data_IF_152808087201
#
_entry.id   IF_152808087201
#
_cell.length_a   1.000
_cell.length_b   1.000
_cell.length_c   1.000
_cell.angle_alpha   90.00
_cell.angle_beta   90.00
_cell.angle_gamma   90.00
#
_symmetry.space_group_name_H-M   'P 1'
#
loop_
_entity.id
_entity.type
_entity.pdbx_description
1 polymer ?
#
# COMPACT_ATOMS: atom_id res chain seq x y z
N UNK A 1 -9.30 37.68 18.36
CA UNK A 1 -9.03 36.94 19.28
C UNK A 1 -8.06 35.83 19.08
N UNK A 2 -6.84 35.33 20.11
CA UNK A 2 -6.28 34.70 19.27
C UNK A 2 -6.46 33.06 20.09
N UNK A 3 -7.04 32.17 19.70
CA UNK A 3 -7.29 31.10 20.55
C UNK A 3 -6.31 30.72 21.32
N UNK A 4 -6.59 29.76 22.79
CA UNK A 4 -5.37 29.29 23.18
C UNK A 4 -4.85 28.48 22.42
N UNK A 5 -3.45 28.07 22.26
CA UNK A 5 -2.84 26.93 21.68
C UNK A 5 -2.50 25.66 22.68
N UNK A 6 -3.76 25.31 22.62
CA UNK A 6 -3.31 23.89 23.97
C UNK A 6 -2.44 22.71 22.72
N UNK A 7 -1.55 22.40 23.93
CA UNK A 7 -0.41 21.51 23.47
C UNK A 7 -1.19 20.72 22.29
N UNK A 8 -0.54 20.07 20.89
CA UNK A 8 -1.14 19.27 20.30
C UNK A 8 -1.41 17.63 20.82
N UNK A 9 -2.38 16.97 20.74
CA UNK A 9 -3.02 15.83 21.17
C UNK A 9 -2.14 14.83 21.10
N UNK A 10 -1.15 14.46 22.34
CA UNK A 10 -0.07 13.33 22.43
C UNK A 10 -0.59 11.78 21.86
N UNK A 11 0.19 10.96 20.91
CA UNK A 11 0.10 10.16 19.96
C UNK A 11 1.27 9.24 20.61
N UNK A 12 0.71 8.33 21.61
CA UNK A 12 1.84 7.70 21.93
C UNK A 12 2.15 6.52 21.66
N UNK A 13 3.24 5.78 21.47
CA UNK A 13 3.76 4.25 21.25
C UNK A 13 2.95 3.09 21.84
N UNK A 14 2.52 2.08 21.64
CA UNK A 14 2.05 1.22 22.16
C UNK A 14 3.02 0.07 22.18
N UNK A 15 3.59 -0.02 23.21
CA UNK A 15 4.71 -1.05 23.72
C UNK A 15 3.93 -2.46 24.49
N UNK A 16 4.69 -3.36 24.76
CA UNK A 16 4.36 -4.44 25.89
C UNK A 16 4.22 -4.58 27.06
N UNK A 17 4.07 -3.11 27.41
CA UNK A 17 3.98 -2.90 29.13
C UNK A 17 2.46 -1.84 29.05
N UNK A 18 2.15 -1.47 27.84
CA UNK A 18 1.41 -0.83 27.11
C UNK A 18 1.54 0.97 26.69
N UNK A 19 0.94 1.58 26.63
CA UNK A 19 1.28 3.08 26.03
C UNK A 19 2.65 3.38 26.89
N UNK A 20 3.34 4.24 25.80
CA UNK A 20 4.84 4.96 26.02
C UNK A 20 4.81 5.86 25.52
N UNK A 21 4.61 7.58 26.56
CA UNK A 21 5.33 8.64 26.22
C UNK A 21 6.79 8.52 25.70
N UNK A 22 7.41 8.95 25.41
CA UNK A 22 8.59 9.19 24.84
C UNK A 22 8.90 10.44 25.46
N UNK A 23 10.25 10.96 25.76
CA UNK A 23 10.63 12.47 25.93
C UNK A 23 11.01 13.59 24.35
N UNK A 24 11.90 12.01 23.42
CA UNK A 24 11.51 12.21 21.92
C UNK A 24 10.27 12.35 21.11
N UNK A 25 9.77 13.55 20.89
CA UNK A 25 8.53 13.65 19.85
C UNK A 25 8.63 14.13 18.67
N UNK A 26 7.92 13.73 17.74
CA UNK A 26 7.85 14.36 16.37
C UNK A 26 6.13 15.20 16.14
N UNK A 27 6.49 16.76 15.75
CA UNK A 27 5.20 17.09 15.46
C UNK A 27 4.71 16.67 13.82
N UNK A 28 3.58 15.99 13.79
CA UNK A 28 2.56 15.26 13.21
C UNK A 28 2.00 16.48 12.44
N UNK A 29 2.12 17.22 11.39
CA UNK A 29 1.24 18.17 10.60
C UNK A 29 0.25 17.79 9.19
N UNK A 30 -0.16 18.49 9.43
CA UNK A 30 -1.78 18.88 8.55
C UNK A 30 -1.00 18.95 7.09
N UNK A 31 -2.29 18.91 6.15
CA UNK A 31 -1.39 19.82 4.45
C UNK A 31 -1.44 21.02 4.64
N UNK A 32 -1.89 21.73 5.54
CA UNK A 32 -1.85 23.07 5.84
C UNK A 32 -0.58 23.61 6.36
N UNK A 33 -0.21 22.57 6.89
CA UNK A 33 1.04 22.67 8.13
C UNK A 33 0.70 23.06 9.36
N UNK A 34 -0.47 22.70 9.60
CA UNK A 34 -0.77 23.00 11.32
C UNK A 34 -0.52 21.50 11.99
N UNK A 35 0.00 21.61 13.42
CA UNK A 35 0.07 20.43 14.49
C UNK A 35 -1.14 19.85 14.80
N UNK A 36 -1.14 18.79 14.42
CA UNK A 36 -2.24 17.82 14.75
C UNK A 36 -1.77 16.94 15.61
N UNK A 37 -0.70 16.31 15.73
CA UNK A 37 -0.45 15.66 17.05
C UNK A 37 1.21 15.81 17.40
N UNK A 38 1.41 15.17 18.81
CA UNK A 38 3.04 15.17 18.96
C UNK A 38 2.89 13.42 18.88
N UNK A 39 4.10 13.00 18.19
CA UNK A 39 4.02 11.46 18.20
C UNK A 39 5.57 10.90 18.81
N UNK A 40 5.15 10.17 20.11
CA UNK A 40 6.55 9.43 20.77
C UNK A 40 7.11 8.47 19.54
N UNK A 41 8.46 9.27 19.49
CA UNK A 41 9.94 8.40 18.71
C UNK A 41 10.31 7.65 19.96
N UNK A 42 10.01 6.47 20.01
CA UNK A 42 11.01 5.08 20.78
C UNK A 42 12.17 4.97 20.69
N UNK A 43 13.25 4.97 21.97
CA UNK A 43 14.58 5.12 21.94
C UNK A 43 14.79 3.22 21.44
N UNK A 44 16.12 3.44 20.81
CA UNK A 44 16.44 1.74 20.51
C UNK A 44 16.36 0.97 21.69
N UNK A 45 16.75 1.18 22.59
CA UNK A 45 16.51 0.31 23.84
C UNK A 45 14.42 -0.47 24.37
N UNK A 46 14.46 0.46 24.15
CA UNK A 46 12.66 0.06 24.57
C UNK A 46 12.07 -0.36 23.07
N UNK A 47 11.95 -0.18 22.01
CA UNK A 47 12.23 -0.90 20.77
C UNK A 47 12.66 -2.51 20.84
N UNK A 48 14.07 -2.03 21.71
CA UNK A 48 14.33 -4.11 21.20
C UNK A 48 13.77 -4.73 22.46
N UNK A 49 13.14 -4.10 23.30
CA UNK A 49 13.26 -5.31 24.86
C UNK A 49 11.51 -5.77 23.84
N UNK A 50 11.06 -4.66 23.29
CA UNK A 50 9.45 -5.05 23.00
C UNK A 50 9.78 -5.65 21.71
N UNK A 51 10.63 -6.19 21.01
CA UNK A 51 10.52 -7.52 19.73
C UNK A 51 11.14 -8.42 20.56
N UNK A 52 11.60 -8.40 21.62
CA UNK A 52 12.12 -9.58 22.96
C UNK A 52 11.06 -10.22 23.72
N UNK A 53 10.19 -9.18 24.26
CA UNK A 53 8.99 -9.80 24.65
C UNK A 53 7.91 -10.29 23.88
N UNK A 54 8.08 -9.88 22.47
CA UNK A 54 6.94 -10.23 21.42
C UNK A 54 7.31 -11.60 20.83
N UNK A 55 8.45 -11.93 21.11
CA UNK A 55 9.38 -13.70 20.50
C UNK A 55 8.82 -14.28 21.72
N UNK A 56 8.60 -13.99 22.87
CA UNK A 56 8.32 -14.67 23.88
C UNK A 56 6.95 -15.19 24.00
N UNK A 57 6.16 -14.26 23.62
CA UNK A 57 4.72 -14.39 23.47
C UNK A 57 3.94 -15.57 22.80
N UNK A 58 2.96 -16.49 23.54
CA UNK A 58 3.07 -17.11 22.22
C UNK A 58 1.31 -16.46 21.47
N UNK A 59 1.19 -16.91 20.31
CA UNK A 59 0.07 -16.58 19.59
C UNK A 59 -1.19 -16.83 20.31
N UNK A 60 -2.53 -16.34 19.84
CA UNK A 60 -3.56 -16.91 20.07
C UNK A 60 -3.81 -18.10 19.49
N UNK A 61 -4.53 -19.05 19.78
CA UNK A 61 -5.07 -20.13 18.94
C UNK A 61 -5.61 -20.07 17.57
N UNK A 62 -5.61 -20.49 16.43
CA UNK A 62 -6.27 -20.30 15.04
C UNK A 62 -7.85 -19.96 15.16
N UNK A 63 -8.76 -20.77 15.86
CA UNK A 63 -10.19 -20.51 15.74
C UNK A 63 -9.96 -18.89 16.53
N UNK A 64 -9.02 -18.67 17.42
CA UNK A 64 -9.17 -17.11 18.67
C UNK A 64 -8.93 -15.94 17.54
N UNK A 65 -7.77 -16.66 16.81
CA UNK A 65 -7.07 -15.25 15.79
C UNK A 65 -8.17 -14.77 15.33
N UNK A 66 -9.08 -15.88 13.99
CA UNK A 66 -9.84 -15.87 13.32
C UNK A 66 -10.71 -14.59 13.81
N UNK A 67 -11.64 -14.84 14.77
CA UNK A 67 -12.34 -14.21 16.04
C UNK A 67 -11.66 -12.49 16.19
N UNK A 68 -10.82 -12.44 17.15
CA UNK A 68 -10.19 -11.26 16.66
C UNK A 68 -10.16 -10.59 15.28
N UNK A 69 -9.56 -11.25 14.51
CA UNK A 69 -9.05 -10.46 13.53
C UNK A 69 -10.35 -9.40 13.08
N UNK A 70 -11.87 -10.74 12.80
CA UNK A 70 -12.61 -10.15 12.18
C UNK A 70 -13.50 -8.74 13.61
N UNK A 71 -13.36 -9.21 14.28
CA UNK A 71 -13.68 -8.12 15.34
C UNK A 71 -13.44 -6.28 15.46
N UNK A 72 -11.99 -7.01 15.49
CA UNK A 72 -10.63 -5.64 15.33
C UNK A 72 -11.30 -5.11 13.88
N UNK A 73 -10.89 -5.93 12.34
CA UNK A 73 -11.45 -5.13 11.16
C UNK A 73 -12.80 -4.05 11.39
N UNK A 74 -13.69 -4.70 11.90
CA UNK A 74 -14.81 -4.06 11.88
C UNK A 74 -14.78 -3.01 13.12
N UNK A 75 -14.20 -3.21 14.02
CA UNK A 75 -13.86 -1.98 15.08
C UNK A 75 -13.14 -0.79 14.76
N UNK A 76 -11.95 -1.17 13.67
CA UNK A 76 -11.11 -0.24 13.11
C UNK A 76 -12.44 0.40 12.06
N UNK A 77 -12.39 -0.14 11.12
CA UNK A 77 -13.56 0.35 9.86
C UNK A 77 -14.68 1.45 10.33
N UNK A 78 -15.82 0.55 11.52
CA UNK A 78 -17.00 1.51 11.85
C UNK A 78 -16.72 1.79 13.43
N UNK A 79 -15.88 1.60 14.27
CA UNK A 79 -15.83 1.41 16.10
C UNK A 79 -15.34 2.56 16.56
N UNK A 80 -15.78 2.93 17.61
CA UNK A 80 -15.04 4.20 18.33
C UNK A 80 -13.68 3.28 19.26
N UNK A 81 -12.09 3.36 19.03
CA UNK A 81 -11.04 3.25 19.15
C UNK A 81 -10.69 4.28 19.83
N UNK A 82 -10.15 3.68 21.20
CA UNK A 82 -10.27 4.51 22.07
C UNK A 82 -10.66 5.66 22.32
N UNK A 83 -11.88 5.85 22.33
CA UNK A 83 -13.04 7.45 22.26
C UNK A 83 -13.23 8.00 20.96
N UNK A 84 -12.24 7.58 20.00
CA UNK A 84 -12.31 8.08 18.10
C UNK A 84 -13.14 7.28 18.02
N UNK A 85 -14.33 8.13 17.04
CA UNK A 85 -15.19 7.46 16.21
C UNK A 85 -14.60 7.28 15.00
N UNK A 86 -14.85 6.37 14.13
CA UNK A 86 -14.22 6.12 12.75
C UNK A 86 -14.44 7.33 12.08
N UNK A 87 -15.61 8.55 11.93
CA UNK A 87 -15.67 9.36 11.48
C UNK A 87 -15.01 10.73 11.74
N UNK A 88 -14.25 10.58 13.07
CA UNK A 88 -13.22 11.69 13.09
C UNK A 88 -11.96 11.20 13.07
N UNK A 89 -11.56 10.16 12.53
CA UNK A 89 -10.46 9.17 12.24
C UNK A 89 -10.26 9.40 10.46
N UNK A 90 -10.96 9.28 9.90
CA UNK A 90 -11.04 9.13 8.57
C UNK A 90 -10.78 11.32 8.26
N UNK A 91 -11.36 12.08 9.21
CA UNK A 91 -11.00 12.98 8.77
C UNK A 91 -10.03 13.89 9.24
N UNK A 92 -9.13 13.29 10.64
CA UNK A 92 -7.64 13.65 10.86
C UNK A 92 -6.70 12.84 10.34
N UNK A 93 -7.12 11.50 9.16
CA UNK A 93 -6.23 11.11 8.15
C UNK A 93 -6.18 11.53 7.12
N UNK A 94 -7.87 12.27 6.07
CA UNK A 94 -7.93 12.92 5.22
C UNK A 94 -7.01 14.35 5.60
N UNK A 95 -6.78 14.66 6.40
CA UNK A 95 -6.25 15.96 6.93
C UNK A 95 -4.59 15.95 6.55
N UNK A 96 -4.27 15.31 7.29
CA UNK A 96 -3.00 15.13 7.37
C UNK A 96 -2.10 13.87 6.33
N UNK A 97 -2.72 13.07 5.76
CA UNK A 97 -2.42 12.35 4.45
C UNK A 97 -2.90 13.37 3.06
N UNK A 98 -3.86 14.04 3.28
CA UNK A 98 -4.36 14.68 1.60
C UNK A 98 -4.84 14.16 1.02
N UNK A 99 -4.88 12.45 1.61
CA UNK A 99 -5.68 11.82 0.59
C UNK A 99 -7.39 12.28 0.54
N UNK A 100 -8.23 12.19 -0.20
CA UNK A 100 -9.75 12.60 -0.14
C UNK A 100 -10.24 11.70 0.63
N UNK A 101 -11.31 12.66 1.70
CA UNK A 101 -11.87 11.61 2.47
C UNK A 101 -12.92 9.90 2.30
N UNK A 102 -13.57 10.61 1.05
CA UNK A 102 -14.01 9.38 0.43
C UNK A 102 -13.49 8.13 -0.10
N UNK A 103 -11.79 8.25 -0.36
CA UNK A 103 -10.78 7.54 -0.22
C UNK A 103 -10.55 6.69 0.38
N UNK A 104 -10.06 7.33 1.88
CA UNK A 104 -9.51 7.21 3.11
C UNK A 104 -10.82 6.26 3.48
N UNK A 105 -12.39 6.53 3.89
CA UNK A 105 -13.70 5.68 4.17
C UNK A 105 -13.27 4.27 3.43
N UNK A 106 -13.10 4.49 2.09
CA UNK A 106 -13.20 3.67 1.36
C UNK A 106 -11.96 2.19 1.88
N UNK A 107 -10.79 2.82 2.00
CA UNK A 107 -9.58 2.23 2.25
C UNK A 107 -9.81 1.57 3.70
N UNK A 108 -10.33 2.11 4.75
CA UNK A 108 -10.80 1.65 6.14
C UNK A 108 -11.42 0.77 6.18
N UNK A 109 -12.44 1.03 5.01
CA UNK A 109 -13.61 0.04 5.36
C UNK A 109 -12.69 -1.73 3.97
N UNK A 110 -12.11 -1.27 3.47
CA UNK A 110 -11.29 -2.65 2.74
C UNK A 110 -10.47 -3.10 3.88
N UNK A 111 -9.57 -2.59 4.72
CA UNK A 111 -8.86 -2.71 5.58
C UNK A 111 -9.89 -4.07 6.91
N UNK A 112 -10.99 -3.22 7.12
CA UNK A 112 -12.57 -4.39 7.90
C UNK A 112 -12.63 -5.54 7.12
N UNK A 113 -12.34 -5.48 5.51
CA UNK A 113 -13.03 -6.63 5.23
C UNK A 113 -12.39 -7.55 4.55
N UNK A 114 -10.95 -6.82 4.65
CA UNK A 114 -9.49 -8.25 4.39
C UNK A 114 -9.45 -8.88 5.73
N UNK A 115 -10.07 -8.12 7.39
CA UNK A 115 -9.13 -8.64 8.44
C UNK A 115 -10.18 -9.86 8.61
N UNK A 116 -11.55 -9.86 8.18
CA UNK A 116 -12.35 -10.11 7.93
C UNK A 116 -12.68 -11.99 7.87
N UNK A 117 -11.64 -11.91 6.39
CA UNK A 117 -11.19 -13.22 5.57
C UNK A 117 -9.25 -13.37 5.81
N UNK A 118 -8.84 -12.62 6.07
CA UNK A 118 -7.46 -12.48 6.72
C UNK A 118 -7.06 -14.11 6.74
N UNK A 119 -7.68 -14.55 7.59
CA UNK A 119 -6.81 -16.16 7.98
C UNK A 119 -7.29 -17.23 7.11
N UNK A 120 -8.47 -17.00 6.22
CA UNK A 120 -9.05 -17.88 4.71
C UNK A 120 -8.05 -17.48 3.76
N UNK A 121 -7.91 -16.20 3.19
CA UNK A 121 -7.12 -15.39 2.29
C UNK A 121 -5.64 -16.34 1.99
N UNK A 122 -4.87 -15.60 3.45
CA UNK A 122 -3.34 -16.06 4.03
C UNK A 122 -2.80 -18.08 3.41
N UNK A 123 -4.01 -18.38 3.50
CA UNK A 123 -3.80 -20.23 3.38
C UNK A 123 -3.92 -20.63 1.81
N UNK A 124 -4.53 -19.30 1.26
CA UNK A 124 -4.47 -19.80 -0.38
C UNK A 124 -2.93 -19.82 -0.98
N UNK A 125 -1.52 -19.50 -0.08
CA UNK A 125 -0.57 -19.68 -0.02
C UNK A 125 0.50 -21.16 0.33
N UNK A 126 -1.21 -21.95 0.76
CA UNK A 126 -0.35 -23.09 1.53
C UNK A 126 0.04 -24.05 0.28
N UNK A 127 1.23 -25.08 0.53
CA UNK A 127 1.08 -26.02 -0.72
C UNK A 127 0.14 -27.30 -0.49
N UNK A 128 -0.69 -27.43 -1.55
CA UNK A 128 -1.51 -28.69 -1.78
C UNK A 128 -1.02 -29.94 -0.97
N UNK A 129 -1.71 -30.60 0.02
CA UNK A 129 -1.58 -30.98 0.83
C UNK A 129 -1.24 -31.02 1.72
N UNK A 130 -0.57 -30.23 2.11
CA UNK A 130 0.49 -29.87 3.51
C UNK A 130 -0.45 -29.58 4.68
N UNK A 131 -0.18 -30.19 5.86
CA UNK A 131 -0.58 -30.16 7.22
C UNK A 131 -0.29 -28.68 7.93
N UNK A 132 -1.25 -28.63 8.22
CA UNK A 132 -1.15 -27.35 9.93
C UNK A 132 -0.41 -27.83 10.97
N UNK A 133 -0.50 -29.42 11.65
CA UNK A 133 0.15 -29.82 12.47
C UNK A 133 0.84 -30.94 12.23
N UNK A 134 1.97 -31.31 12.70
CA UNK A 134 2.60 -32.67 12.82
C UNK A 134 1.36 -33.99 13.36
N UNK A 135 0.24 -33.51 14.06
CA UNK A 135 -0.66 -34.36 14.81
C UNK A 135 -1.53 -34.27 13.65
N UNK A 136 -2.00 -33.77 12.47
CA UNK A 136 -2.63 -34.11 11.30
C UNK A 136 -2.42 -35.34 11.15
N UNK A 137 -3.26 -36.21 11.10
CA UNK A 137 -2.97 -37.70 10.15
C UNK A 137 -2.16 -37.84 8.62
N UNK A 138 -2.73 -36.94 8.04
CA UNK A 138 -1.54 -36.73 6.76
C UNK A 138 -0.23 -36.49 6.81
N UNK A 139 0.08 -36.06 7.82
CA UNK A 139 1.83 -35.47 8.70
C UNK A 139 2.68 -37.08 9.07
N UNK A 140 1.45 -37.93 9.68
CA UNK A 140 1.74 -39.25 10.08
C UNK A 140 2.17 -40.15 8.73
N UNK A 141 1.65 -40.09 7.41
CA UNK A 141 2.05 -40.20 6.34
C UNK A 141 3.20 -39.95 5.63
N UNK A 142 3.98 -39.14 5.84
CA UNK A 142 4.62 -38.16 5.33
C UNK A 142 4.31 -37.20 4.43
N UNK A 143 3.30 -36.10 5.15
CA UNK A 143 3.25 -34.97 4.13
C UNK A 143 4.01 -33.76 4.84
N UNK A 144 4.27 -32.99 4.32
CA UNK A 144 4.74 -31.88 4.56
C UNK A 144 3.96 -31.03 5.83
N UNK A 145 4.67 -30.10 7.02
CA UNK A 145 3.75 -29.22 7.70
C UNK A 145 3.92 -28.32 7.50
N UNK A 146 3.16 -27.32 7.26
CA UNK A 146 3.49 -25.62 6.81
C UNK A 146 3.22 -24.79 8.33
N UNK A 147 4.48 -24.39 8.44
CA UNK A 147 5.26 -23.42 9.85
C UNK A 147 5.72 -22.41 9.53
N UNK A 148 5.80 -21.69 10.61
CA UNK A 148 6.16 -20.48 10.33
C UNK A 148 7.84 -19.94 10.27
N UNK A 149 8.24 -19.14 9.30
CA UNK A 149 10.06 -19.18 9.22
C UNK A 149 10.34 -18.49 10.67
N UNK A 150 9.51 -17.84 11.51
CA UNK A 150 9.79 -16.79 12.66
C UNK A 150 8.71 -16.83 13.29
N UNK A 151 9.02 -16.22 14.34
CA UNK A 151 7.92 -15.50 15.55
C UNK A 151 7.50 -13.72 15.46
N UNK A 152 8.23 -13.19 14.76
CA UNK A 152 7.91 -11.96 15.23
C UNK A 152 8.28 -10.91 13.17
N UNK A 153 7.27 -10.68 13.10
CA UNK A 153 7.25 -10.01 12.04
C UNK A 153 7.68 -8.14 12.21
N UNK A 154 8.46 -7.61 11.46
CA UNK A 154 8.27 -6.26 11.29
C UNK A 154 7.96 -5.40 10.14
N UNK A 155 7.38 -4.55 10.32
CA UNK A 155 6.63 -3.48 9.43
C UNK A 155 6.94 -2.32 9.24
N UNK A 156 7.80 -2.21 8.25
CA UNK A 156 8.03 -0.46 7.87
C UNK A 156 6.65 0.03 7.19
N UNK A 157 5.60 0.77 7.73
CA UNK A 157 4.68 1.22 7.21
C UNK A 157 4.57 2.42 6.09
N UNK A 158 4.17 2.51 4.99
CA UNK A 158 3.92 3.78 4.29
C UNK A 158 2.77 4.19 4.37
N UNK A 159 3.10 6.12 4.39
CA UNK A 159 1.83 6.86 4.59
C UNK A 159 0.68 6.68 3.08
N UNK A 160 0.71 6.14 1.85
CA UNK A 160 0.24 6.68 0.97
C UNK A 160 -1.60 6.11 1.03
N UNK A 161 -1.75 4.95 1.97
CA UNK A 161 -3.08 4.64 1.74
C UNK A 161 -3.58 3.52 3.15
N UNK A 162 -4.78 4.23 3.84
CA UNK A 162 -5.29 3.24 5.10
C UNK A 162 -5.23 1.69 4.51
N UNK A 163 -5.28 0.88 3.86
CA UNK A 163 -4.92 -0.30 2.80
C UNK A 163 -3.90 -0.95 2.58
N UNK A 164 -3.13 -0.57 2.47
CA UNK A 164 -1.92 -0.98 2.73
C UNK A 164 -1.51 -1.96 4.47
N UNK A 165 -2.06 -1.50 5.41
CA UNK A 165 -2.21 -2.21 6.58
C UNK A 165 -2.75 -3.85 6.46
N UNK A 166 -3.31 -3.87 5.46
CA UNK A 166 -3.91 -5.07 5.26
C UNK A 166 -3.01 -6.62 4.88
N UNK A 167 -1.67 -5.85 4.54
CA UNK A 167 -0.63 -6.94 4.74
C UNK A 167 -0.15 -7.83 5.72
N UNK A 168 -0.34 -6.92 6.70
CA UNK A 168 0.42 -7.96 7.60
C UNK A 168 -0.56 -8.27 8.84
N UNK A 169 -1.77 -8.24 8.11
CA UNK A 169 -3.19 -8.94 9.02
C UNK A 169 -2.71 -10.32 8.91
N UNK A 170 -2.35 -10.49 7.70
CA UNK A 170 -1.63 -12.07 6.96
C UNK A 170 -0.95 -12.61 8.49
N UNK A 171 0.28 -11.60 8.59
CA UNK A 171 1.11 -12.43 9.70
C UNK A 171 0.56 -12.64 11.06
N UNK A 172 -0.08 -11.60 11.60
CA UNK A 172 -0.87 -12.04 12.82
C UNK A 172 -2.37 -13.24 12.28
N UNK A 173 -2.72 -13.79 11.24
CA UNK A 173 -3.36 -15.01 11.19
C UNK A 173 -2.89 -15.79 10.71
N UNK A 174 -1.59 -16.25 10.31
CA UNK A 174 -0.43 -16.70 10.10
C UNK A 174 0.07 -17.11 12.16
N UNK A 175 -0.30 -16.52 13.03
CA UNK A 175 0.59 -16.53 14.62
C UNK A 175 1.74 -15.97 14.67
N UNK A 176 2.22 -15.17 13.76
CA UNK A 176 3.04 -13.97 13.73
C UNK A 176 3.07 -12.65 15.45
N UNK A 177 3.89 -12.71 15.93
CA UNK A 177 3.56 -11.68 16.81
C UNK A 177 4.54 -10.12 15.96
N UNK A 178 3.47 -8.81 15.82
CA UNK A 178 3.95 -7.84 14.64
C UNK A 178 4.31 -6.72 15.42
N UNK A 179 5.71 -5.89 15.04
CA UNK A 179 6.06 -4.91 15.94
C UNK A 179 6.07 -4.16 14.28
N UNK A 180 5.25 -2.63 14.76
CA UNK A 180 4.89 -2.00 13.07
C UNK A 180 5.74 -0.51 14.11
N UNK A 181 6.36 -0.02 12.84
CA UNK A 181 6.65 1.20 12.43
C UNK A 181 5.81 1.60 11.30
N UNK A 182 5.57 2.76 12.24
CA UNK A 182 3.93 3.57 11.58
C UNK A 182 5.13 4.46 10.32
N UNK A 183 4.44 5.18 9.66
CA UNK A 183 5.33 6.20 8.89
C UNK A 183 5.04 7.70 9.78
N UNK A 184 5.80 8.59 9.95
CA UNK A 184 5.83 9.66 10.90
C UNK A 184 4.73 10.65 10.28
N UNK A 185 4.48 10.34 9.14
CA UNK A 185 3.37 11.51 7.77
C UNK A 185 1.93 11.02 8.44
N UNK A 186 1.59 9.87 8.76
CA UNK A 186 0.51 9.45 8.75
C UNK A 186 0.73 8.27 9.53
N UNK A 187 0.25 8.55 11.31
CA UNK A 187 1.01 7.37 11.90
C UNK A 187 -0.79 6.57 12.74
N UNK A 188 -1.36 7.35 12.23
CA UNK A 188 -2.56 7.45 12.98
C UNK A 188 -3.70 6.35 12.67
N UNK A 189 -3.61 5.45 11.11
CA UNK A 189 -3.67 4.49 10.98
C UNK A 189 -3.63 3.48 11.50
N UNK A 190 -2.37 3.02 11.17
CA UNK A 190 -1.09 2.18 12.20
C UNK A 190 -1.91 2.12 13.62
N UNK A 191 -1.50 3.47 14.34
CA UNK A 191 -1.86 3.65 15.61
C UNK A 191 -3.72 3.15 15.77
N UNK A 192 -4.56 3.11 15.20
CA UNK A 192 -6.02 2.86 15.45
C UNK A 192 -6.38 1.07 15.39
N UNK A 193 -5.20 0.77 14.20
CA UNK A 193 -5.28 -0.59 14.14
C UNK A 193 -5.13 -1.28 15.14
N UNK A 194 -3.80 -0.88 15.79
CA UNK A 194 -2.82 -1.66 16.87
C UNK A 194 -3.96 -1.60 18.49
N UNK A 195 -4.47 -0.33 18.32
CA UNK A 195 -5.38 -0.14 19.52
C UNK A 195 -6.66 -1.25 19.24
N UNK A 196 -7.00 -1.16 18.32
CA UNK A 196 -8.39 -1.86 17.79
C UNK A 196 -7.94 -3.24 17.83
N UNK A 197 -6.89 -3.64 17.41
CA UNK A 197 -6.47 -5.24 17.68
C UNK A 197 -6.52 -5.42 19.72
N UNK A 198 -6.02 -4.61 20.11
CA UNK A 198 -5.45 -4.74 21.46
C UNK A 198 -7.38 -4.83 22.18
N UNK A 199 -7.95 -3.81 21.89
CA UNK A 199 -9.76 -3.39 22.61
C UNK A 199 -10.19 -4.65 22.58
N UNK A 200 -10.16 -5.66 21.16
CA UNK A 200 -10.80 -7.00 21.29
C UNK A 200 -10.17 -8.09 21.64
N UNK A 201 -8.99 -7.81 22.48
CA UNK A 201 -8.44 -9.26 23.19
C UNK A 201 -6.80 -9.69 22.56
N UNK A 202 -6.44 -9.01 21.85
CA UNK A 202 -5.06 -9.03 21.44
C UNK A 202 -3.58 -8.52 22.77
N UNK A 203 -3.28 -9.33 23.05
CA UNK A 203 -2.23 -8.89 24.00
C UNK A 203 -1.19 -8.35 23.62
N UNK A 204 -0.75 -6.71 24.61
CA UNK A 204 0.23 -5.89 24.45
C UNK A 204 1.78 -6.26 23.77
N UNK A 205 1.82 -7.93 24.36
CA UNK A 205 3.20 -8.51 23.86
C UNK A 205 2.70 -9.14 22.16
N UNK A 206 1.65 -9.38 22.20
CA UNK A 206 1.14 -10.01 20.33
C UNK A 206 1.23 -8.91 19.30
N UNK A 207 0.95 -7.28 19.46
CA UNK A 207 0.97 -6.22 18.29
C UNK A 207 1.63 -5.40 19.45
N UNK A 208 2.98 -4.44 18.30
CA UNK A 208 2.89 -3.05 18.92
C UNK A 208 2.98 -2.58 18.17
N UNK A 209 3.64 -1.07 18.20
CA UNK A 209 3.62 -0.02 17.57
C UNK A 209 4.38 1.12 18.29
N UNK A 210 5.69 1.01 17.36
CA UNK A 210 7.38 1.10 17.53
C UNK A 210 7.63 2.85 16.74
N UNK A 211 6.99 3.55 17.16
CA UNK A 211 7.41 4.64 16.24
C UNK A 211 9.49 5.24 16.41
N UNK A 212 10.07 5.20 15.20
CA UNK A 212 10.85 5.52 15.60
C UNK A 212 11.97 6.68 14.39
N UNK A 213 12.65 6.86 14.51
CA UNK A 213 13.81 7.22 13.27
C UNK A 213 13.95 6.63 12.54
N UNK A 214 15.02 7.09 11.57
CA UNK A 214 15.10 6.38 10.40
C UNK A 214 16.56 5.23 10.99
N UNK A 215 17.24 6.00 11.64
CA UNK A 215 18.45 5.39 11.90
C UNK A 215 17.51 4.00 12.93
N UNK A 216 16.49 4.27 13.72
CA UNK A 216 16.51 3.03 14.90
C UNK A 216 15.99 1.72 13.80
N UNK A 217 15.05 2.50 12.43
CA UNK A 217 14.46 1.68 11.78
C UNK A 217 14.96 0.49 10.97
N UNK A 218 16.07 0.50 10.49
CA UNK A 218 16.90 -0.36 10.08
C UNK A 218 17.54 -1.68 11.18
N UNK A 219 17.39 -1.16 11.95
CA UNK A 219 17.76 -1.59 13.40
C UNK A 219 16.67 -2.71 13.69
N UNK A 220 15.90 -1.92 13.73
CA UNK A 220 14.52 -2.66 13.99
C UNK A 220 14.59 -3.96 13.16
N UNK A 221 14.71 -3.73 11.71
CA UNK A 221 14.66 -4.94 10.56
C UNK A 221 15.71 -6.07 10.75
N UNK A 222 16.66 -5.52 11.62
CA UNK A 222 17.86 -6.89 12.03
C UNK A 222 17.26 -7.13 12.83
N UNK A 223 16.75 -6.85 14.18
CA UNK A 223 16.33 -7.82 15.10
C UNK A 223 15.29 -8.50 15.00
N UNK A 224 13.92 -8.52 14.03
CA UNK A 224 13.59 -9.23 13.81
C UNK A 224 13.71 -10.40 13.18
N UNK A 225 12.73 -11.49 13.01
CA UNK A 225 12.97 -12.52 12.50
C UNK A 225 12.68 -12.75 10.82
N UNK A 226 11.52 -11.95 10.18
CA UNK A 226 11.36 -11.58 8.92
C UNK A 226 10.59 -9.70 9.13
N UNK A 227 10.27 -9.38 7.89
CA UNK A 227 9.94 -8.20 7.52
C UNK A 227 9.42 -7.97 6.68
N UNK A 228 8.31 -6.69 6.55
CA UNK A 228 8.56 -6.25 5.30
C UNK A 228 8.44 -4.34 5.15
N UNK A 229 9.41 -4.17 4.23
CA UNK A 229 9.14 -2.52 3.84
C UNK A 229 9.01 -2.29 2.77
N UNK A 230 7.76 -1.17 3.24
CA UNK A 230 7.21 -0.29 1.69
C UNK A 230 8.33 0.97 1.27
N UNK A 231 8.78 1.33 0.18
CA UNK A 231 9.01 2.12 -0.03
C UNK A 231 9.72 2.27 -1.67
N UNK A 232 10.15 3.09 -2.38
CA UNK A 232 10.52 3.06 -3.64
C UNK A 232 11.97 2.43 -3.90
N UNK A 233 12.52 2.73 -5.05
CA UNK A 233 13.53 1.92 -5.86
C UNK A 233 14.34 1.64 -4.53
N UNK A 234 14.97 2.67 -3.51
CA UNK A 234 16.12 2.48 -2.41
C UNK A 234 15.77 1.33 -1.64
N UNK A 235 14.61 1.14 -1.64
CA UNK A 235 14.02 0.36 -0.55
C UNK A 235 13.99 -0.75 -1.34
N UNK A 236 13.75 -1.02 -2.46
CA UNK A 236 14.02 -2.53 -3.37
C UNK A 236 15.31 -2.96 -3.46
N UNK A 237 16.38 -1.74 -3.56
CA UNK A 237 17.64 -2.30 -4.01
C UNK A 237 18.16 -2.39 -2.67
N UNK A 238 17.99 -1.77 -1.44
CA UNK A 238 18.87 -1.81 -0.12
C UNK A 238 18.41 -3.67 0.25
N UNK A 239 17.00 -4.15 0.35
CA UNK A 239 16.67 -5.50 0.61
C UNK A 239 16.43 -6.49 -0.54
N UNK A 240 16.41 -6.53 -1.63
CA UNK A 240 15.94 -7.03 -2.61
C UNK A 240 16.78 -8.02 -2.95
N UNK A 241 17.87 -8.75 -2.14
CA UNK A 241 18.66 -9.48 -2.35
C UNK A 241 18.22 -10.31 -0.67
N UNK A 242 17.60 -9.79 0.38
CA UNK A 242 17.50 -10.29 1.33
C UNK A 242 16.15 -11.67 1.25
N UNK A 243 16.41 -12.79 1.94
CA UNK A 243 15.79 -13.56 2.21
C UNK A 243 14.54 -13.53 3.46
N UNK A 244 15.08 -12.42 4.14
CA UNK A 244 14.43 -12.32 5.53
C UNK A 244 13.51 -10.81 5.56
N UNK A 245 13.56 -10.07 4.49
CA UNK A 245 12.99 -8.99 4.33
C UNK A 245 12.20 -8.53 3.18
N UNK A 246 10.76 -9.02 2.72
CA UNK A 246 10.19 -8.45 1.81
C UNK A 246 9.81 -7.34 1.34
N UNK A 247 10.60 -6.51 0.36
CA UNK A 247 10.22 -4.65 -0.18
C UNK A 247 9.16 -5.19 -0.61
N UNK A 248 7.99 -3.80 -0.55
CA UNK A 248 7.15 -3.56 -1.58
C UNK A 248 7.90 -2.03 -1.74
N UNK A 249 8.05 -2.08 -3.67
CA UNK A 249 8.65 -1.64 -4.24
C UNK A 249 7.61 -0.35 -5.01
N UNK A 250 8.38 0.19 -5.88
CA UNK A 250 7.33 0.46 -7.11
C UNK A 250 6.60 0.25 -8.01
N UNK A 251 5.31 0.40 -7.80
CA UNK A 251 4.47 -0.72 -8.70
C UNK A 251 4.50 -0.15 -10.54
N UNK A 252 4.90 0.53 -10.64
CA UNK A 252 5.00 1.19 -12.66
C UNK A 252 3.58 0.18 -13.22
N UNK A 253 2.47 0.06 -12.16
CA UNK A 253 1.52 -0.26 -13.15
C UNK A 253 1.01 -0.12 -14.26
N UNK A 254 0.33 -0.64 -15.07
CA UNK A 254 0.44 -0.49 -16.62
C UNK A 254 -0.98 -1.14 -17.20
N UNK A 255 -1.29 -0.10 -18.28
CA UNK A 255 -2.37 -0.64 -19.18
C UNK A 255 -1.65 -1.01 -20.76
N UNK A 256 -2.18 -1.97 -20.79
CA UNK A 256 -2.39 -2.72 -22.83
C UNK A 256 -3.27 -2.60 -23.29
N UNK A 257 -3.46 -1.55 -24.45
CA UNK A 257 -4.66 -1.51 -25.38
C UNK A 257 -4.29 -2.28 -26.88
N UNK A 258 -4.60 -3.52 -26.75
CA UNK A 258 -3.71 -4.71 -27.93
C UNK A 258 -5.10 -3.81 -29.41
N UNK A 259 -4.63 -4.20 -30.33
CA UNK A 259 -5.20 -4.42 -31.82
C UNK A 259 -6.52 -4.14 -31.40
N UNK A 260 -7.71 -3.29 -32.16
CA UNK A 260 -9.05 -3.92 -31.73
C UNK A 260 -9.69 -2.99 -30.66
N UNK A 261 -9.28 -3.11 -29.49
CA UNK A 261 -9.40 -1.97 -28.11
C UNK A 261 -10.71 -1.23 -28.32
N UNK A 262 -11.27 -1.18 -27.97
CA UNK A 262 -12.17 -0.07 -28.14
C UNK A 262 -12.51 1.27 -26.95
N UNK A 263 -11.85 1.81 -27.12
CA UNK A 263 -11.08 3.08 -26.49
C UNK A 263 -12.35 3.49 -25.47
N UNK A 264 -13.59 3.90 -26.12
CA UNK A 264 -14.14 4.82 -25.73
C UNK A 264 -15.17 3.52 -24.86
N UNK A 265 -15.60 2.48 -24.97
CA UNK A 265 -15.72 1.45 -24.07
C UNK A 265 -14.95 1.31 -22.43
N UNK A 266 -13.81 1.37 -23.18
CA UNK A 266 -12.96 0.81 -21.91
C UNK A 266 -12.22 2.46 -21.01
N UNK A 267 -12.76 3.40 -21.63
CA UNK A 267 -12.43 4.37 -20.92
C UNK A 267 -12.52 5.01 -19.00
N UNK A 268 -13.59 4.37 -18.68
CA UNK A 268 -13.61 4.92 -17.44
C UNK A 268 -12.81 3.57 -16.59
N UNK A 269 -12.66 2.32 -17.28
CA UNK A 269 -11.42 1.53 -16.19
C UNK A 269 -10.00 1.99 -16.74
N UNK A 270 -9.69 2.77 -17.39
CA UNK A 270 -8.65 2.93 -17.78
C UNK A 270 -8.60 4.33 -16.92
N UNK A 271 -9.90 5.19 -16.94
CA UNK A 271 -9.17 6.56 -15.73
C UNK A 271 -9.35 6.10 -14.24
N UNK A 272 -9.82 4.94 -14.02
CA UNK A 272 -10.09 4.57 -12.64
C UNK A 272 -8.84 3.95 -12.46
N UNK A 273 -7.95 3.28 -13.71
CA UNK A 273 -6.60 2.51 -12.92
C UNK A 273 -5.66 3.55 -12.66
N UNK A 274 -5.80 4.85 -13.77
CA UNK A 274 -4.59 5.96 -12.99
C UNK A 274 -5.42 6.81 -12.08
N UNK A 275 -6.80 6.84 -11.78
CA UNK A 275 -6.65 8.17 -10.53
C UNK A 275 -7.87 7.60 -9.68
N UNK A 276 -7.87 5.84 -9.61
CA UNK A 276 -9.03 5.78 -8.67
C UNK A 276 -7.66 5.95 -7.05
N UNK A 277 -8.19 5.67 -6.04
CA UNK A 277 -7.31 6.05 -4.87
C UNK A 277 -6.67 7.05 -5.04
N UNK A 278 -7.07 8.41 -5.76
CA UNK A 278 -6.12 9.55 -5.63
C UNK A 278 -5.32 9.35 -6.69
N UNK A 279 -4.85 8.29 -7.24
CA UNK A 279 -3.43 8.28 -8.12
C UNK A 279 -2.12 8.06 -7.06
N UNK A 280 -2.22 7.29 -6.05
CA UNK A 280 -1.34 7.44 -5.09
C UNK A 280 -1.10 5.85 -4.50
N UNK A 281 -1.28 5.10 -5.18
CA UNK A 281 -0.95 3.89 -4.79
C UNK A 281 -0.56 2.98 -6.18
N UNK A 282 0.55 2.31 -5.44
CA UNK A 282 1.88 1.48 -5.74
C UNK A 282 0.78 0.57 -7.73
N UNK A 283 -0.53 0.13 -7.34
CA UNK A 283 -1.54 -0.35 -8.17
C UNK A 283 -2.26 0.90 -9.65
N UNK A 284 -1.64 2.29 -9.22
CA UNK A 284 -2.24 3.00 -10.45
C UNK A 284 -1.42 2.88 -11.33
N UNK A 285 -2.15 2.89 -12.54
CA UNK A 285 -1.68 2.91 -14.15
C UNK A 285 -0.67 3.83 -14.13
N UNK A 286 0.95 3.90 -14.18
CA UNK A 286 1.60 4.83 -14.90
C UNK A 286 1.81 5.25 -15.77
N UNK A 287 1.42 4.00 -17.36
CA UNK A 287 1.88 3.68 -18.37
C UNK A 287 0.60 3.28 -19.10
N UNK A 288 0.39 3.79 -20.26
CA UNK A 288 0.00 2.99 -21.21
C UNK A 288 -0.04 3.07 -22.94
N UNK A 289 0.25 2.03 -23.05
CA UNK A 289 1.14 0.98 -23.88
C UNK A 289 -0.23 0.87 -24.94
N UNK A 290 -0.02 1.23 -26.10
CA UNK A 290 -1.32 1.40 -27.13
C UNK A 290 -0.88 0.46 -28.89
N UNK A 291 -1.27 -0.71 -29.24
CA UNK A 291 -0.93 -0.98 -30.13
C UNK A 291 -1.57 -0.25 -31.43
N UNK A 292 -0.87 0.64 -31.81
CA UNK A 292 -1.44 1.43 -32.82
C UNK A 292 -1.25 2.94 -32.78
N UNK A 293 -2.10 4.07 -32.79
CA UNK A 293 -1.99 5.26 -32.63
C UNK A 293 -2.21 5.68 -31.20
N UNK A 294 -1.37 6.02 -30.14
CA UNK A 294 -1.19 6.29 -28.87
C UNK A 294 -2.03 7.92 -28.97
N UNK A 295 -1.93 8.78 -29.51
CA UNK A 295 -2.47 10.49 -29.73
C UNK A 295 -3.60 10.09 -29.59
N UNK A 296 -5.30 9.64 -29.71
CA UNK A 296 -6.62 9.31 -29.92
C UNK A 296 -6.85 9.22 -28.12
N UNK A 297 -6.29 8.33 -27.46
CA UNK A 297 -6.29 7.39 -26.15
C UNK A 297 -5.89 8.45 -25.58
N UNK A 298 -4.59 9.00 -26.10
CA UNK A 298 -3.71 10.21 -24.58
C UNK A 298 -5.23 11.18 -24.79
N UNK A 299 -5.60 11.89 -25.35
CA UNK A 299 -6.42 13.07 -25.47
C UNK A 299 -7.78 12.77 -24.79
N UNK A 300 -8.26 11.65 -24.76
CA UNK A 300 -9.48 10.88 -23.98
C UNK A 300 -9.18 10.38 -22.88
N UNK A 301 -8.32 10.25 -22.12
CA UNK A 301 -7.67 10.29 -21.16
C UNK A 301 -7.42 11.50 -20.56
N UNK A 302 -7.22 12.74 -20.88
CA UNK A 302 -6.35 13.86 -20.41
C UNK A 302 -7.89 14.50 -20.83
N UNK A 303 -8.78 14.28 -21.49
CA UNK A 303 -10.32 15.38 -21.63
C UNK A 303 -10.89 14.80 -20.38
N UNK A 304 -11.03 13.71 -20.14
CA UNK A 304 -11.39 12.96 -18.98
C UNK A 304 -11.03 12.71 -17.73
N UNK A 305 -10.07 12.63 -17.12
CA UNK A 305 -8.82 13.62 -16.25
C UNK A 305 -9.32 15.21 -15.64
N UNK A 306 -9.17 15.68 -16.69
CA UNK A 306 -9.53 17.14 -17.03
C UNK A 306 -10.45 17.35 -16.37
N UNK A 307 -11.42 16.82 -16.05
CA UNK A 307 -12.87 17.22 -15.56
C UNK A 307 -12.61 16.92 -14.12
N UNK A 308 -11.67 16.53 -13.17
CA UNK A 308 -11.78 16.33 -11.59
C UNK A 308 -11.09 17.76 -10.70
N UNK A 309 -12.50 17.98 -9.57
CA UNK A 309 -12.13 19.11 -9.55
C UNK A 309 -11.40 18.87 -8.49
N UNK A 310 -10.50 20.89 -8.21
CA UNK A 310 -9.54 20.72 -7.25
C UNK A 310 -10.32 21.01 -5.92
N UNK A 311 -10.47 20.55 -4.65
CA UNK A 311 -11.68 20.15 -3.87
C UNK A 311 -9.87 20.04 -2.62
N UNK A 312 -10.44 20.57 -1.68
CA UNK A 312 -10.17 20.02 -0.15
C UNK A 312 -10.35 18.63 0.29
N UNK A 313 -9.37 17.77 0.54
CA UNK A 313 -9.27 16.78 1.02
C UNK A 313 -10.44 16.03 1.93
N UNK A 314 -10.90 17.34 2.95
CA UNK A 314 -12.63 16.91 3.34
C UNK A 314 -13.49 16.95 2.71
N UNK A 315 -13.64 17.19 1.52
CA UNK A 315 -14.74 17.26 0.43
C UNK A 315 -15.04 15.91 -0.05
N UNK A 316 -16.44 15.67 0.18
CA UNK A 316 -16.54 14.41 -0.17
C UNK A 316 -16.86 14.26 -1.84
N UNK A 317 -16.74 15.16 -2.75
CA UNK A 317 -16.78 14.72 -4.18
C UNK A 317 -15.07 14.96 -4.47
N UNK A 318 -14.13 15.34 -3.71
CA UNK A 318 -12.45 15.14 -3.56
C UNK A 318 -12.03 14.25 -4.42
N UNK A 319 -11.50 13.82 -5.40
CA UNK A 319 -10.61 12.96 -5.98
C UNK A 319 -9.31 12.14 -6.14
N UNK A 320 -8.49 14.08 -6.01
CA UNK A 320 -7.33 14.02 -5.88
C UNK A 320 -6.51 14.73 -5.04
N UNK A 321 -5.19 13.94 -4.73
CA UNK A 321 -4.48 14.18 -3.03
C UNK A 321 -4.34 15.61 -3.17
N UNK A 322 -4.09 15.91 -2.34
CA UNK A 322 -4.08 17.57 -1.83
C UNK A 322 -2.27 17.14 -0.81
N UNK A 323 -1.12 18.00 -0.67
CA UNK A 323 -0.39 18.35 -0.16
C UNK A 323 0.19 19.78 0.06
N UNK A 324 1.10 20.21 1.01
CA UNK A 324 1.46 21.13 1.48
C UNK A 324 1.69 21.96 -0.08
N UNK A 325 1.35 23.19 0.27
CA UNK A 325 1.90 24.18 -1.44
C UNK A 325 3.31 23.91 -1.76
N UNK A 326 4.18 24.22 -0.81
CA UNK A 326 5.64 23.51 -1.10
C UNK A 326 6.35 22.19 -1.60
N UNK A 327 5.55 21.43 -1.14
CA UNK A 327 5.76 19.89 -1.38
C UNK A 327 5.56 19.55 -2.48
N UNK A 328 3.75 20.30 -3.07
CA UNK A 328 3.45 20.16 -4.41
C UNK A 328 4.14 21.00 -5.90
N UNK A 329 4.75 21.82 -5.42
CA UNK A 329 5.81 22.96 -6.21
C UNK A 329 6.95 22.06 -6.53
N UNK A 330 7.21 21.01 -5.39
CA UNK A 330 8.77 20.41 -5.74
C UNK A 330 8.35 19.33 -6.60
N UNK A 331 7.04 18.42 -6.43
CA UNK A 331 7.02 17.72 -6.72
C UNK A 331 6.29 17.84 -8.70
N UNK A 332 6.05 18.88 -8.89
CA UNK A 332 5.85 19.91 -10.19
C UNK A 332 7.12 20.35 -10.59
N UNK A 333 8.24 20.70 -9.75
CA UNK A 333 9.16 20.66 -10.49
C UNK A 333 10.04 19.00 -10.57
N UNK A 334 9.64 17.81 -9.65
CA UNK A 334 10.55 16.74 -10.46
C UNK A 334 9.83 15.87 -11.80
N UNK A 335 8.57 16.49 -11.93
CA UNK A 335 7.75 15.47 -12.91
C UNK A 335 8.10 16.75 -14.45
N UNK A 336 8.35 17.84 -13.97
CA UNK A 336 9.33 18.53 -15.30
C UNK A 336 10.36 17.83 -16.09
N UNK A 337 11.28 18.20 -14.12
CA UNK A 337 12.45 18.05 -15.01
C UNK A 337 12.59 16.51 -15.71
N UNK A 338 12.02 15.85 -15.35
CA UNK A 338 11.51 14.59 -15.55
C UNK A 338 10.89 14.30 -16.94
N UNK A 339 10.00 15.17 -17.24
CA UNK A 339 9.05 14.49 -18.37
C UNK A 339 10.14 14.88 -19.48
N UNK A 340 10.83 15.51 -19.84
CA UNK A 340 12.03 15.81 -20.88
C UNK A 340 11.75 16.16 -22.41
N UNK A 341 11.45 15.44 -23.49
CA UNK A 341 10.66 16.00 -24.66
C UNK A 341 9.35 15.22 -24.99
N UNK A 342 8.53 14.74 -23.79
CA UNK A 342 7.28 14.15 -24.09
C UNK A 342 6.29 15.40 -23.98
N UNK A 343 5.39 15.12 -24.74
CA UNK A 343 4.16 16.17 -25.40
C UNK A 343 3.31 16.07 -24.09
N UNK A 344 3.24 17.28 -23.55
CA UNK A 344 1.81 17.03 -22.70
C UNK A 344 0.66 17.68 -22.83
N UNK A 345 -0.13 16.78 -22.42
CA UNK A 345 -2.12 16.50 -22.67
C UNK A 345 -2.37 17.30 -22.23
N UNK A 346 -2.27 17.01 -21.03
CA UNK A 346 -2.63 17.66 -19.45
C UNK A 346 -1.93 18.01 -18.75
N UNK A 347 -1.92 19.06 -17.83
CA UNK A 347 -0.71 19.02 -16.56
C UNK A 347 0.82 20.63 -17.27
N UNK A 348 0.09 21.01 -18.97
CA UNK A 348 1.73 21.49 -19.51
C UNK A 348 2.24 22.72 -18.47
N UNK A 349 1.41 23.26 -18.24
CA UNK A 349 1.99 24.87 -17.55
C UNK A 349 1.89 24.43 -15.58
N UNK A 350 1.39 23.57 -15.13
CA UNK A 350 1.53 23.23 -13.84
C UNK A 350 0.39 22.38 -13.46
N UNK A 351 0.77 21.28 -12.30
CA UNK A 351 -0.03 20.46 -11.87
C UNK A 351 -0.53 20.69 -10.29
N UNK A 352 0.03 22.18 -9.55
CA UNK A 352 -0.34 22.21 -8.95
C UNK A 352 -1.48 23.46 -8.39
N UNK A 353 -2.14 23.59 -8.07
CA UNK A 353 -3.62 24.13 -7.86
C UNK A 353 -3.85 24.65 -6.21
N UNK A 354 -3.12 25.71 -5.98
CA UNK A 354 -3.44 26.45 -4.54
C UNK A 354 -4.42 26.32 -3.81
N UNK A 355 -4.80 26.25 -2.83
CA UNK A 355 -6.47 26.26 -2.46
C UNK A 355 -6.12 27.89 -0.93
N UNK A 356 -5.13 28.31 -1.14
CA UNK A 356 -5.02 29.13 -0.15
C UNK A 356 -4.83 29.29 1.00
N UNK A 357 -5.27 28.05 1.44
CA UNK A 357 -5.15 28.15 3.08
C UNK A 357 -3.32 27.47 3.19
N UNK A 358 -2.61 27.65 2.43
CA UNK A 358 -0.70 26.53 2.10
C UNK A 358 -0.93 25.26 1.70
N UNK A 359 -2.25 24.80 1.71
CA UNK A 359 -1.83 23.08 0.97
C UNK A 359 -2.42 23.88 -0.87
N UNK A 360 -2.28 22.34 -1.77
CA UNK A 360 -2.45 22.52 -2.67
C UNK A 360 -2.99 21.12 -3.48
N UNK A 361 -3.92 21.16 -4.33
CA UNK A 361 -4.21 19.88 -5.08
C UNK A 361 -3.45 19.75 -5.84
N UNK A 362 -3.06 18.20 -6.00
CA UNK A 362 -2.16 18.16 -7.54
C UNK A 362 -3.44 17.42 -7.98
N UNK A 363 -2.96 18.29 -9.24
CA UNK A 363 -4.13 18.01 -10.76
C UNK A 363 -3.46 16.83 -11.50
N UNK A 364 -4.09 16.25 -12.10
CA UNK A 364 -4.04 14.94 -13.53
C UNK A 364 -2.85 15.77 -14.43
N UNK A 365 -1.66 14.64 -14.71
CA UNK A 365 -1.17 15.13 -15.57
C UNK A 365 -0.96 13.86 -16.91
N UNK A 366 -1.26 14.12 -17.81
CA UNK A 366 -0.90 13.23 -19.14
C UNK A 366 -0.24 13.79 -20.01
N UNK A 367 1.05 12.36 -20.70
CA UNK A 367 1.60 12.98 -21.95
C UNK A 367 2.35 11.95 -22.54
N UNK A 368 2.26 12.08 -23.61
CA UNK A 368 2.13 11.51 -25.00
C UNK A 368 4.04 10.84 -25.36
N UNK A 369 4.08 10.42 -25.79
CA UNK A 369 5.76 9.40 -25.95
C UNK A 369 5.46 9.23 -27.35
N UNK A 370 6.83 8.99 -28.01
CA UNK A 370 6.81 8.34 -29.40
C UNK A 370 7.18 7.25 -29.39
N UNK A 371 8.06 6.74 -28.09
CA UNK A 371 8.72 5.61 -28.36
C UNK A 371 8.56 4.78 -26.67
N UNK A 372 8.16 3.40 -26.95
CA UNK A 372 7.35 2.36 -26.02
C UNK A 372 8.80 2.05 -24.45
N UNK A 373 10.00 2.10 -25.38
CA UNK A 373 11.34 2.07 -24.49
C UNK A 373 11.42 3.44 -23.44
N UNK A 374 10.81 4.71 -23.51
CA UNK A 374 10.99 5.70 -23.49
C UNK A 374 11.77 5.89 -21.35
N UNK A 375 12.26 6.34 -21.25
CA UNK A 375 12.64 6.06 -19.93
C UNK A 375 11.47 6.66 -18.50
N UNK A 376 11.02 7.85 -19.69
CA UNK A 376 9.34 8.36 -18.40
C UNK A 376 8.64 7.31 -18.31
N UNK A 377 8.40 6.44 -19.29
CA UNK A 377 7.33 5.47 -18.41
C UNK A 377 7.86 4.61 -17.11
N UNK A 378 8.83 4.67 -16.73
CA UNK A 378 9.57 4.23 -15.19
C UNK A 378 8.86 5.94 -14.31
N UNK A 379 8.74 6.59 -14.39
CA UNK A 379 8.34 7.48 -13.39
C UNK A 379 7.26 7.44 -12.91
N UNK A 380 7.10 7.04 -11.54
CA UNK A 380 5.99 6.91 -10.79
C UNK A 380 5.89 8.50 -10.30
N UNK A 381 4.15 9.00 -9.86
CA UNK A 381 4.21 10.54 -9.35
C UNK A 381 3.10 9.53 -8.29
N UNK A 382 3.29 10.23 -7.18
CA UNK A 382 2.03 10.61 -6.27
C UNK A 382 0.71 11.24 -6.09
N UNK A 383 0.30 11.55 -7.68
CA UNK A 383 -0.54 11.81 -7.67
C UNK A 383 -1.53 11.10 -9.51
N UNK A 384 -2.23 11.47 -9.92
CA UNK A 384 -2.50 10.77 -11.52
C UNK A 384 -2.14 11.59 -11.80
N UNK A 385 -1.12 10.84 -12.53
CA UNK A 385 0.06 11.26 -13.81
C UNK A 385 0.48 9.85 -14.96
N UNK A 386 0.56 9.98 -15.99
CA UNK A 386 0.26 9.05 -16.97
C UNK A 386 1.28 9.01 -18.39
N UNK A 387 1.70 8.48 -19.02
CA UNK A 387 2.57 8.21 -20.11
C UNK A 387 1.77 7.69 -20.96
N UNK A 388 1.36 7.82 -22.09
CA UNK A 388 0.87 7.54 -22.82
C UNK A 388 1.61 6.73 -24.48
N UNK A 389 1.79 5.81 -24.97
CA UNK A 389 3.30 5.51 -25.51
C UNK A 389 2.53 4.66 -26.85
N UNK A 390 3.20 4.26 -27.37
CA UNK A 390 2.85 3.59 -28.71
C UNK A 390 3.47 2.24 -28.68
N UNK A 391 2.86 1.04 -28.96
CA UNK A 391 3.55 0.02 -28.67
C UNK A 391 2.91 -1.32 -29.62
N UNK A 392 4.01 -2.04 -30.25
CA UNK A 392 3.78 -3.00 -31.26
C UNK A 392 4.78 -4.30 -30.66
N UNK A 393 4.73 -5.48 -31.47
CA UNK A 393 5.02 -7.01 -31.43
C UNK A 393 5.84 -7.32 -32.34
N UNK A 394 6.89 -6.59 -32.04
CA UNK A 394 8.21 -6.42 -32.86
C UNK A 394 9.38 -6.27 -31.70
N UNK A 395 10.13 -7.18 -32.19
CA UNK A 395 11.42 -7.77 -31.42
C UNK A 395 11.40 -8.35 -29.98
N UNK A 396 12.07 -7.86 -29.10
CA UNK A 396 11.33 -7.80 -27.73
C UNK A 396 10.06 -7.03 -26.87
N UNK A 397 9.35 -7.26 -27.62
CA UNK A 397 7.79 -6.10 -27.27
C UNK A 397 7.79 -6.76 -25.91
N UNK A 398 7.77 -7.70 -25.10
CA UNK A 398 7.29 -7.75 -23.67
C UNK A 398 8.27 -6.56 -22.91
N UNK A 399 9.66 -6.48 -23.20
CA UNK A 399 10.59 -5.60 -22.48
C UNK A 399 9.64 -3.92 -21.88
N UNK A 400 9.16 -3.57 -22.72
CA UNK A 400 8.31 -2.27 -22.26
C UNK A 400 7.06 -2.21 -21.14
N UNK A 401 6.78 -3.36 -20.73
CA UNK A 401 5.86 -4.50 -20.06
C UNK A 401 6.07 -4.85 -18.88
N UNK A 402 7.62 -5.16 -18.45
CA UNK A 402 8.31 -5.34 -17.53
C UNK A 402 8.35 -4.89 -16.30
N UNK A 403 8.55 -5.42 -15.13
CA UNK A 403 8.89 -4.10 -13.66
C UNK A 403 7.19 -4.24 -13.85
N UNK A 404 6.39 -4.91 -13.46
CA UNK A 404 4.82 -4.07 -13.45
C UNK A 404 4.29 -5.04 -12.06
N UNK A 405 3.74 -4.14 -11.18
CA UNK A 405 2.96 -4.70 -10.38
C UNK A 405 1.76 -5.30 -10.93
N UNK A 406 0.64 -4.46 -11.99
CA UNK A 406 -0.60 -4.83 -12.04
C UNK A 406 -0.63 -4.34 -13.30
N UNK A 407 -0.93 -4.88 -14.63
CA UNK A 407 -1.49 -4.78 -15.85
C UNK A 407 -2.82 -5.09 -16.15
N UNK A 408 -3.86 -4.25 -16.96
CA UNK A 408 -4.61 -4.66 -17.35
C UNK A 408 -4.41 -4.49 -19.01
N UNK A 409 -4.72 -5.84 -19.44
CA UNK A 409 -4.66 -5.58 -20.89
C UNK A 409 -6.33 -5.99 -21.26
N UNK A 410 -6.32 -5.13 -22.68
CA UNK A 410 -8.13 -5.03 -22.95
C UNK A 410 -7.43 -5.86 -24.33
N UNK A 411 -7.50 -7.15 -24.41
CA UNK A 411 -7.23 -8.09 -25.83
C UNK A 411 -7.87 -9.18 -25.55
N UNK A 412 -8.58 -10.15 -26.93
CA UNK A 412 -9.62 -11.31 -26.77
C UNK A 412 -7.95 -12.39 -27.06
N UNK A 413 -6.87 -11.93 -27.26
CA UNK A 413 -5.69 -12.84 -28.02
C UNK A 413 -5.58 -13.90 -27.16
N UNK A 414 -5.72 -15.10 -27.17
CA UNK A 414 -5.28 -15.93 -26.07
C UNK A 414 -3.40 -16.02 -26.45
N UNK A 415 -3.02 -15.79 -27.30
CA UNK A 415 -1.59 -15.64 -27.47
C UNK A 415 -0.49 -14.74 -26.51
N UNK A 416 -1.02 -13.58 -26.50
CA UNK A 416 -1.01 -12.73 -25.64
C UNK A 416 -0.94 -12.77 -24.41
N UNK A 417 -2.04 -13.32 -24.41
CA UNK A 417 -2.52 -13.55 -22.60
C UNK A 417 -1.09 -14.71 -22.30
N UNK A 418 -1.31 -15.88 -22.77
CA UNK A 418 -0.33 -16.57 -22.40
C UNK A 418 0.90 -15.91 -22.05
N UNK A 419 1.58 -15.36 -23.24
CA UNK A 419 2.89 -14.57 -23.06
C UNK A 419 2.70 -13.57 -21.67
N UNK A 420 1.84 -12.58 -21.51
CA UNK A 420 1.74 -12.02 -20.10
C UNK A 420 1.86 -12.97 -19.04
N UNK A 421 0.89 -13.92 -19.24
CA UNK A 421 1.09 -14.77 -17.89
C UNK A 421 2.36 -15.68 -18.10
N UNK A 422 3.24 -16.12 -18.69
CA UNK A 422 4.45 -16.46 -18.50
C UNK A 422 5.85 -15.34 -18.41
N UNK A 423 4.95 -14.35 -18.55
CA UNK A 423 6.30 -12.95 -18.21
C UNK A 423 6.90 -12.72 -16.63
N UNK A 424 7.62 -13.73 -16.00
CA UNK A 424 7.81 -13.58 -14.55
C UNK A 424 8.15 -12.18 -13.99
N UNK A 425 8.15 -10.92 -14.57
CA UNK A 425 7.65 -10.25 -13.86
C UNK A 425 6.76 -8.94 -13.92
N UNK A 426 5.94 -9.49 -14.20
CA UNK A 426 4.35 -9.26 -14.43
C UNK A 426 3.60 -9.48 -13.15
N UNK A 427 3.69 -8.89 -12.01
CA UNK A 427 2.96 -9.75 -10.49
C UNK A 427 1.46 -9.67 -10.67
N UNK A 428 0.53 -9.44 -11.57
CA UNK A 428 -0.72 -8.84 -11.77
C UNK A 428 -1.39 -8.99 -13.14
N UNK A 429 -2.29 -9.94 -13.50
CA UNK A 429 -2.62 -9.43 -14.75
C UNK A 429 -4.05 -9.81 -14.53
N UNK A 430 -5.00 -7.97 -15.43
CA UNK A 430 -6.75 -8.31 -15.47
C UNK A 430 -6.75 -8.35 -17.30
N UNK A 431 -7.48 -9.28 -17.37
CA UNK A 431 -8.18 -9.12 -18.88
C UNK A 431 -8.99 -8.40 -19.17
N UNK A 432 -9.64 -7.75 -19.78
CA UNK A 432 -10.68 -7.24 -19.49
C UNK A 432 -11.08 -5.93 -18.99
N UNK A 433 -12.22 -5.48 -18.70
CA UNK A 433 -12.60 -3.95 -17.86
C UNK A 433 -12.32 -4.63 -16.40
N UNK A 434 -11.14 -4.63 -16.05
CA UNK A 434 -11.04 -4.29 -14.73
C UNK A 434 -10.05 -3.48 -14.37
N UNK A 435 -10.06 -2.57 -13.73
CA UNK A 435 -9.10 -1.62 -13.37
C UNK A 435 -8.13 -2.02 -12.58
N UNK A 436 -6.19 -1.44 -12.89
CA UNK A 436 -5.28 -1.65 -11.96
C UNK A 436 -5.35 -2.01 -10.54
N UNK A 437 -5.83 -1.12 -10.32
CA UNK A 437 -6.68 -1.04 -8.71
C UNK A 437 -7.69 -2.21 -7.98
N UNK A 438 -7.91 -2.68 -9.18
CA UNK A 438 -9.13 -3.96 -8.32
C UNK A 438 -8.46 -4.95 -7.59
N UNK A 439 -8.99 -5.32 -6.68
CA UNK A 439 -8.23 -6.85 -5.79
C UNK A 439 -9.27 -7.50 -4.44
N UNK A 440 -9.09 -8.51 -4.20
CA UNK A 440 -10.17 -9.22 -3.23
C UNK A 440 -9.25 -10.05 -2.80
N UNK A 441 -9.29 -10.24 -1.26
CA UNK A 441 -9.03 -10.97 -0.01
C UNK A 441 -8.52 -12.76 -1.19
N UNK A 442 -7.43 -12.81 -0.88
CA UNK A 442 -6.50 -14.08 -1.38
C UNK A 442 -6.18 -14.02 -2.72
N UNK A 443 -6.29 -12.58 -3.19
CA UNK A 443 -5.34 -12.93 -4.63
C UNK A 443 -3.99 -12.59 -3.62
N UNK A 444 -2.91 -12.76 -4.68
CA UNK A 444 -1.14 -12.56 -4.53
C UNK A 444 -1.29 -10.65 -5.26
N UNK A 445 -0.53 -9.74 -4.21
CA UNK A 445 -0.69 -8.70 -4.45
C UNK A 445 1.10 -8.84 -4.89
N UNK A 446 2.28 -8.97 -4.40
CA UNK A 446 3.96 -9.48 -5.15
C UNK A 446 3.67 -10.75 -4.68
N UNK A 447 3.11 -11.45 -5.04
CA UNK A 447 3.25 -12.84 -4.48
C UNK A 447 2.06 -13.07 -3.38
N UNK A 448 2.25 -14.35 -2.88
CA UNK A 448 1.24 -14.78 -1.65
C UNK A 448 2.23 -14.39 -0.57
N UNK A 449 1.91 -13.30 0.02
CA UNK A 449 3.10 -13.49 1.31
C UNK A 449 3.14 -14.38 2.63
N UNK A 450 1.70 -15.15 2.76
CA UNK A 450 1.68 -16.71 3.05
C UNK A 450 3.43 -17.23 2.71
N UNK A 451 3.67 -17.12 1.19
CA UNK A 451 4.72 -18.15 1.15
C UNK A 451 5.86 -17.49 1.30
N UNK A 452 6.02 -16.18 1.57
CA UNK A 452 7.42 -15.11 2.12
C UNK A 452 7.48 -15.81 3.48
N UNK A 453 6.27 -15.96 4.68
CA UNK A 453 6.27 -16.28 5.91
C UNK A 453 5.96 -17.18 6.55
N UNK A 454 5.76 -18.27 5.61
CA UNK A 454 5.68 -19.96 5.77
C UNK A 454 6.82 -20.73 4.95
N UNK A 455 7.03 -21.63 5.79
CA UNK A 455 7.90 -22.84 5.21
C UNK A 455 7.32 -24.37 5.30
N UNK A 456 7.33 -25.92 4.19
CA UNK A 456 7.35 -26.48 4.56
C UNK A 456 8.13 -27.34 5.57
N UNK A 457 7.96 -28.45 6.44
CA UNK A 457 8.60 -29.20 7.11
C UNK A 457 8.62 -30.58 7.13
N UNK A 458 9.08 -31.66 6.60
CA UNK A 458 9.22 -32.96 6.49
C UNK A 458 8.97 -33.42 7.92
N UNK A 459 7.50 -34.01 8.23
CA UNK A 459 7.88 -34.94 9.58
C UNK A 459 7.29 -36.10 9.61
N UNK A 460 7.91 -37.39 10.14
CA UNK A 460 8.01 -38.41 10.12
C UNK A 460 7.92 -39.03 11.15
N UNK A 461 6.67 -39.81 11.71
CA UNK A 461 6.38 -40.29 13.16
C UNK A 461 6.68 -41.67 12.92
N UNK A 462 7.26 -42.21 13.59
CA UNK A 462 7.76 -43.76 13.76
C UNK A 462 6.56 -44.45 14.03
#
# INVERSE_FOLDING_TARGET
MRASSSAPPALDALGTGGPYRSRNLEVVHDVRGEPVAELSLVPWLFAQRSIRALRRAAPPDPERRRKLLTRAGWLFASGSVDGVTSAAYHRTVAEVSGIPIATVRESAQQVGDYAATAYESVRQARPVGAADSWRDQRARHGSGVWTRRGEVLMVHAPANSPAVHTSWLDALALGYRVAVRPSQREPFTAHRLVSALRQVGYDHDQVVLLPTDHATADRLVAEADVAIAFGGDEVARKYGSSTLVMPFGPGRSKILLASGADVGRHLATITESIAGHAGTGCVNATAVFVEGDPEPVAEAIAQRLGELPSLPPGDERARLPVRRAAVAHEMDAYLRAGAGDARPLLGADTVVAELGDGSAVLRPAVFLLDRPDAPQARIEMGFPCVWVLPWRREGDWLAPLRDTLSLTAFTDDDGLIESLVAEPSIDKIHIGDRPTTWTRPGLPHEGYLGAFLMRSKAVVVG
#
